data_IF_097790838327
#
_entry.id   IF_097790838327
#
_cell.length_a   1.000
_cell.length_b   1.000
_cell.length_c   1.000
_cell.angle_alpha   90.00
_cell.angle_beta   90.00
_cell.angle_gamma   90.00
#
_symmetry.space_group_name_H-M   'P 1'
#
loop_
_entity.id
_entity.type
_entity.pdbx_description
1 polymer ?
#
# COMPACT_ATOMS: atom_id res chain seq x y z
N UNK A 1 -1.45 3.59 -22.99
CA UNK A 1 -3.08 3.77 -21.63
C UNK A 1 -2.66 2.78 -20.51
N UNK A 2 -2.18 1.58 -21.12
CA UNK A 2 -2.48 0.63 -19.90
C UNK A 2 -0.95 0.79 -19.27
N UNK A 3 0.21 1.04 -19.21
CA UNK A 3 1.39 0.96 -18.36
C UNK A 3 1.17 2.26 -17.38
N UNK A 4 -0.19 3.50 -17.84
CA UNK A 4 0.03 4.64 -16.97
C UNK A 4 -1.66 4.25 -15.79
N UNK A 5 -2.05 3.31 -16.14
CA UNK A 5 -3.19 2.40 -15.42
C UNK A 5 -2.48 2.08 -14.59
N UNK A 6 -1.49 0.89 -14.73
CA UNK A 6 -0.36 0.42 -13.59
C UNK A 6 0.71 1.07 -13.18
N UNK A 7 0.77 2.40 -13.56
CA UNK A 7 1.68 3.05 -12.57
C UNK A 7 0.83 3.88 -11.67
N UNK A 8 -0.54 4.25 -12.12
CA UNK A 8 -1.47 4.81 -10.86
C UNK A 8 -1.93 3.53 -10.11
N UNK A 9 -1.78 2.72 -10.43
CA UNK A 9 -2.24 1.62 -9.24
C UNK A 9 -1.08 1.14 -8.05
N UNK A 10 0.43 2.11 -8.40
CA UNK A 10 1.37 2.03 -7.51
C UNK A 10 1.16 2.79 -6.06
N UNK A 11 0.25 4.03 -6.89
CA UNK A 11 0.25 4.98 -5.54
C UNK A 11 -1.04 4.71 -4.37
N UNK A 12 -1.83 3.64 -4.75
CA UNK A 12 -2.92 3.07 -3.89
C UNK A 12 -2.02 2.24 -2.89
N UNK A 13 -0.86 1.72 -3.43
CA UNK A 13 -0.26 0.74 -2.47
C UNK A 13 0.39 1.69 -1.77
N UNK A 14 0.86 2.66 -1.52
CA UNK A 14 1.40 4.12 -0.63
C UNK A 14 0.87 5.10 0.05
N UNK A 15 -0.54 5.49 -0.65
CA UNK A 15 -1.45 6.24 0.28
C UNK A 15 -2.61 5.38 0.88
N UNK A 16 -2.70 5.98 2.37
CA UNK A 16 -3.30 5.32 3.22
C UNK A 16 -4.86 4.85 2.80
N UNK A 17 -5.60 4.02 3.17
CA UNK A 17 -5.49 3.48 3.79
C UNK A 17 -4.57 2.23 3.08
N UNK A 18 -3.96 1.61 2.77
CA UNK A 18 -3.18 0.79 2.37
C UNK A 18 -2.80 -0.67 2.85
N UNK A 19 -3.25 -1.92 2.70
CA UNK A 19 -3.51 -3.04 2.82
C UNK A 19 -1.80 -3.81 3.26
N UNK A 20 -0.75 -3.73 2.44
CA UNK A 20 0.35 -3.65 2.57
C UNK A 20 0.89 -2.94 4.02
N UNK A 21 0.64 -1.77 4.43
CA UNK A 21 1.19 -1.04 5.38
C UNK A 21 0.54 -1.48 6.98
N UNK A 22 -0.80 -2.38 6.76
CA UNK A 22 -1.36 -2.62 7.58
C UNK A 22 -0.55 -3.83 7.93
N UNK A 23 -0.53 -4.80 7.10
CA UNK A 23 0.11 -6.17 7.36
C UNK A 23 1.70 -5.55 7.82
N UNK A 24 2.46 -5.05 7.11
CA UNK A 24 3.78 -4.52 7.74
C UNK A 24 3.78 -4.20 9.19
N UNK A 25 3.02 -2.97 9.44
CA UNK A 25 3.00 -2.81 10.93
C UNK A 25 2.37 -3.89 11.92
N UNK A 26 1.53 -4.51 11.36
CA UNK A 26 0.94 -5.97 12.32
C UNK A 26 2.48 -6.70 12.76
N UNK A 27 2.92 -7.43 11.34
CA UNK A 27 4.07 -8.27 11.24
C UNK A 27 5.13 -7.54 12.33
N UNK A 28 5.66 -6.64 11.80
CA UNK A 28 6.54 -5.69 12.35
C UNK A 28 6.61 -5.26 13.82
N UNK A 29 5.39 -4.83 14.03
CA UNK A 29 5.13 -4.34 14.91
C UNK A 29 5.17 -2.73 15.49
N UNK A 30 4.70 -2.03 13.96
CA UNK A 30 5.17 -1.09 13.92
C UNK A 30 3.57 -0.16 13.67
N UNK A 31 3.26 0.94 14.34
CA UNK A 31 2.62 2.17 14.70
C UNK A 31 1.76 1.87 13.22
N UNK A 32 0.94 1.06 12.44
CA UNK A 32 -0.39 1.51 11.36
C UNK A 32 -0.41 3.37 11.32
N UNK A 33 -0.87 3.82 12.53
CA UNK A 33 -0.89 5.18 12.60
C UNK A 33 0.00 6.13 12.08
N UNK A 34 1.54 5.84 12.09
CA UNK A 34 2.62 6.75 11.74
C UNK A 34 2.95 5.76 10.31
N UNK A 35 2.70 4.71 10.38
CA UNK A 35 2.58 4.61 8.91
C UNK A 35 2.08 5.27 7.81
N UNK A 36 0.65 5.12 7.90
CA UNK A 36 -0.40 5.86 7.39
C UNK A 36 -0.06 7.70 7.34
N UNK A 37 0.63 8.58 8.80
CA UNK A 37 0.49 9.52 7.84
C UNK A 37 1.97 9.81 7.51
N UNK A 38 3.03 8.61 7.52
CA UNK A 38 4.16 8.79 6.45
C UNK A 38 3.81 8.79 5.09
N UNK A 39 3.09 7.63 4.83
CA UNK A 39 2.32 7.42 3.37
C UNK A 39 2.07 8.60 2.28
N UNK A 40 1.71 9.71 2.99
CA UNK A 40 1.09 10.78 2.54
C UNK A 40 2.18 11.55 1.49
N UNK A 41 3.28 12.18 2.13
CA UNK A 41 4.66 12.71 1.39
C UNK A 41 4.90 11.64 -0.06
N UNK A 42 4.92 10.42 -0.01
CA UNK A 42 5.65 9.86 -1.04
C UNK A 42 4.21 9.24 -2.15
N UNK A 43 3.31 9.09 -1.57
CA UNK A 43 2.17 9.48 -2.14
C UNK A 43 2.00 10.41 -3.25
N UNK A 44 2.20 11.68 -2.75
CA UNK A 44 1.97 12.67 -3.23
C UNK A 44 2.72 13.22 -4.40
N UNK A 45 4.43 12.67 -3.87
CA UNK A 45 4.97 13.06 -4.85
C UNK A 45 4.93 12.11 -6.21
N UNK A 46 4.98 10.67 -5.76
CA UNK A 46 4.69 9.70 -6.88
C UNK A 46 3.52 10.47 -7.78
N UNK A 47 2.17 10.94 -7.20
CA UNK A 47 1.45 11.48 -8.22
C UNK A 47 2.00 12.55 -9.21
N UNK A 48 2.47 13.15 -8.74
CA UNK A 48 3.15 14.80 -8.93
C UNK A 48 4.26 14.41 -10.12
N UNK A 49 4.47 13.22 -9.94
CA UNK A 49 5.65 13.04 -11.13
C UNK A 49 5.26 11.87 -12.13
N UNK A 50 4.39 11.56 -11.65
CA UNK A 50 3.58 10.73 -12.33
C UNK A 50 2.63 11.83 -13.71
N UNK A 51 2.26 12.66 -13.21
CA UNK A 51 1.66 13.80 -13.75
C UNK A 51 2.26 14.53 -14.59
N UNK A 52 3.35 14.57 -14.71
CA UNK A 52 4.21 15.33 -15.27
C UNK A 52 5.11 14.39 -16.29
N UNK A 53 5.69 12.96 -16.01
CA UNK A 53 5.61 11.94 -17.01
C UNK A 53 4.57 11.81 -17.79
N UNK A 54 3.36 11.64 -17.53
CA UNK A 54 2.06 11.69 -18.42
C UNK A 54 2.19 12.98 -19.23
N UNK A 55 2.22 13.85 -18.71
CA UNK A 55 2.08 15.19 -19.43
C UNK A 55 3.13 15.60 -20.72
N UNK A 56 4.57 15.10 -20.54
CA UNK A 56 6.12 14.80 -20.99
C UNK A 56 5.32 14.52 -22.34
N UNK A 57 5.03 12.91 -22.09
CA UNK A 57 4.84 11.41 -22.89
C UNK A 57 4.10 12.33 -23.72
N UNK A 58 2.29 12.65 -23.13
CA UNK A 58 1.80 12.92 -24.19
C UNK A 58 1.98 14.23 -25.01
N UNK A 59 2.75 15.27 -24.74
CA UNK A 59 3.45 16.19 -25.98
C UNK A 59 4.52 15.67 -26.78
N UNK A 60 5.28 14.59 -26.39
CA UNK A 60 6.12 14.07 -27.15
C UNK A 60 5.58 13.17 -28.17
N UNK A 61 4.97 12.74 -27.50
CA UNK A 61 3.88 11.75 -28.50
C UNK A 61 3.05 11.82 -29.34
N UNK A 62 2.40 13.02 -29.33
CA UNK A 62 1.40 14.19 -29.94
C UNK A 62 0.23 13.60 -29.51
N UNK A 63 -0.09 12.56 -28.15
CA UNK A 63 -1.68 12.19 -28.06
C UNK A 63 -2.53 13.42 -28.34
N UNK A 64 -3.49 13.26 -28.95
CA UNK A 64 -4.78 14.79 -28.38
C UNK A 64 -5.62 14.17 -27.11
N UNK A 65 -5.88 15.37 -26.55
CA UNK A 65 -7.29 15.24 -25.87
C UNK A 65 -8.52 14.42 -26.06
N UNK A 66 -8.98 13.93 -24.88
CA UNK A 66 -9.97 13.33 -25.57
C UNK A 66 -11.46 14.45 -25.58
N UNK A 67 -11.54 15.53 -24.92
CA UNK A 67 -12.19 16.78 -25.05
C UNK A 67 -11.20 18.22 -25.54
N UNK A 68 -11.62 19.11 -26.34
CA UNK A 68 -10.71 20.19 -27.18
C UNK A 68 -10.42 21.07 -25.82
N UNK A 69 -11.55 21.05 -25.16
CA UNK A 69 -11.61 21.63 -24.24
C UNK A 69 -11.75 21.24 -22.71
N UNK A 70 -10.86 22.21 -21.86
CA UNK A 70 -10.78 21.45 -20.24
C UNK A 70 -12.58 22.15 -19.74
N UNK A 71 -12.97 20.94 -18.92
CA UNK A 71 -13.93 20.93 -18.57
C UNK A 71 -14.57 21.83 -17.79
N UNK A 72 -15.73 22.77 -17.78
CA UNK A 72 -15.92 23.76 -17.17
C UNK A 72 -16.36 23.64 -15.82
N UNK A 73 -15.93 24.80 -14.86
CA UNK A 73 -15.89 24.39 -13.60
C UNK A 73 -17.06 24.07 -12.80
N UNK A 74 -17.85 24.05 -13.52
CA UNK A 74 -19.21 23.54 -12.85
C UNK A 74 -19.37 22.54 -12.95
N UNK A 75 -19.17 21.64 -13.88
CA UNK A 75 -18.79 20.29 -13.97
C UNK A 75 -18.10 19.75 -13.28
N UNK A 76 -16.86 20.14 -12.88
CA UNK A 76 -16.07 19.52 -12.03
C UNK A 76 -16.29 19.72 -10.68
N UNK A 77 -17.18 20.70 -10.23
CA UNK A 77 -18.06 20.62 -8.96
C UNK A 77 -19.63 20.15 -9.13
N UNK A 78 -20.06 19.82 -10.01
CA UNK A 78 -21.19 18.51 -9.79
C UNK A 78 -20.22 17.35 -9.77
N UNK A 79 -19.05 17.11 -10.62
CA UNK A 79 -18.87 15.95 -10.13
C UNK A 79 -18.07 15.81 -8.56
N UNK A 80 -17.57 16.49 -8.41
CA UNK A 80 -17.47 16.56 -6.93
C UNK A 80 -18.35 16.42 -5.88
N UNK A 81 -19.46 16.64 -5.81
CA UNK A 81 -20.62 16.75 -4.95
C UNK A 81 -21.23 15.65 -5.09
N UNK A 82 -21.11 14.94 -6.57
CA UNK A 82 -21.50 13.85 -6.75
C UNK A 82 -20.86 12.78 -6.44
N UNK A 83 -19.73 13.00 -5.82
CA UNK A 83 -18.54 11.94 -5.35
C UNK A 83 -18.27 12.16 -3.91
N UNK A 84 -18.72 12.81 -3.23
CA UNK A 84 -18.18 13.76 -2.12
C UNK A 84 -18.45 12.31 -0.92
N UNK A 85 -19.17 11.95 -1.17
CA UNK A 85 -19.29 10.58 -0.21
C UNK A 85 -18.17 9.48 -0.24
N UNK A 86 -17.68 9.26 -1.63
CA UNK A 86 -17.06 8.30 -1.82
C UNK A 86 -15.75 9.26 -1.50
N UNK A 87 -14.68 10.49 -1.11
CA UNK A 87 -14.10 11.22 -1.03
C UNK A 87 -13.65 11.41 0.21
N UNK A 88 -15.10 11.50 0.82
CA UNK A 88 -15.07 11.61 2.44
C UNK A 88 -14.81 10.31 3.42
N UNK A 89 -14.86 9.25 2.34
CA UNK A 89 -14.28 8.01 3.15
C UNK A 89 -12.85 7.80 4.03
N UNK A 90 -12.13 8.22 2.68
CA UNK A 90 -10.78 8.18 3.08
C UNK A 90 -10.45 9.02 4.00
N UNK A 91 -10.72 10.26 3.95
CA UNK A 91 -10.45 11.60 5.17
C UNK A 91 -11.09 11.09 6.39
N UNK A 92 -12.17 10.70 6.89
CA UNK A 92 -12.85 9.77 8.01
C UNK A 92 -11.83 8.92 8.89
N UNK A 93 -11.84 7.90 7.47
CA UNK A 93 -10.34 7.24 8.34
C UNK A 93 -9.17 7.36 8.59
N UNK A 94 -8.54 8.13 8.45
CA UNK A 94 -7.41 8.80 8.68
C UNK A 94 -7.59 9.77 9.93
N UNK A 95 -9.39 10.58 9.95
CA UNK A 95 -9.28 11.52 10.93
C UNK A 95 -9.69 10.30 11.75
N UNK A 96 -10.51 9.60 12.43
CA UNK A 96 -10.89 8.68 13.10
C UNK A 96 -9.34 8.30 13.83
N UNK A 97 -8.60 7.46 12.88
CA UNK A 97 -7.26 6.96 13.40
C UNK A 97 -6.32 7.97 14.14
N UNK A 98 -6.14 8.91 13.52
CA UNK A 98 -5.54 9.68 13.97
C UNK A 98 -5.51 10.78 15.42
N UNK A 99 -6.77 10.93 15.44
CA UNK A 99 -7.42 11.06 16.91
C UNK A 99 -7.93 10.15 18.29
N UNK A 100 -7.38 8.88 17.68
CA UNK A 100 -7.40 7.53 18.39
C UNK A 100 -8.96 7.60 19.10
N UNK A 101 -9.73 7.54 18.21
CA UNK A 101 -11.14 7.24 18.37
C UNK A 101 -11.12 5.79 17.71
N UNK A 102 -10.80 5.56 16.98
CA UNK A 102 -11.00 4.25 16.68
C UNK A 102 -9.19 3.66 16.24
N UNK A 103 -8.96 2.32 16.69
CA UNK A 103 -8.43 1.31 16.58
C UNK A 103 -8.10 1.34 14.79
N UNK A 104 -6.81 0.79 13.85
CA UNK A 104 -6.70 0.67 12.53
C UNK A 104 -7.65 -0.82 12.29
N UNK A 105 -7.89 -1.81 13.22
CA UNK A 105 -9.06 -2.79 13.18
C UNK A 105 -10.25 -2.14 13.48
N UNK A 106 -10.71 -1.10 14.44
CA UNK A 106 -11.85 -0.63 14.25
C UNK A 106 -11.90 -0.24 12.86
N UNK A 107 -11.43 0.36 12.17
CA UNK A 107 -11.84 1.31 11.32
C UNK A 107 -12.06 0.59 10.28
N UNK A 108 -11.61 -0.88 9.92
CA UNK A 108 -11.97 -2.05 8.74
C UNK A 108 -12.94 -2.16 9.43
N UNK A 109 -13.87 -2.15 10.48
CA UNK A 109 -15.22 -2.08 10.41
C UNK A 109 -16.23 -1.12 10.02
N UNK A 110 -15.70 -0.10 10.44
CA UNK A 110 -16.64 1.19 10.29
C UNK A 110 -16.71 1.28 8.66
N UNK A 111 -15.05 1.09 7.99
CA UNK A 111 -15.50 0.81 6.53
C UNK A 111 -16.43 -0.04 5.79
N UNK A 112 -17.06 -1.06 6.25
CA UNK A 112 -17.36 -1.90 5.85
C UNK A 112 -19.08 -1.34 6.24
N UNK A 113 -19.20 -0.69 7.27
CA UNK A 113 -20.99 -0.13 8.12
C UNK A 113 -20.37 1.05 6.79
N UNK A 114 -19.70 2.33 6.55
CA UNK A 114 -19.64 3.53 5.92
C UNK A 114 -20.15 2.87 3.97
N UNK A 115 -19.61 1.81 4.03
CA UNK A 115 -19.44 1.54 2.12
C UNK A 115 -21.20 0.97 1.78
N UNK A 116 -21.73 -0.08 3.17
CA UNK A 116 -22.76 -0.19 2.73
C UNK A 116 -23.76 1.20 2.64
N UNK A 117 -23.46 2.19 3.77
CA UNK A 117 -24.49 2.78 4.18
C UNK A 117 -24.78 3.53 2.87
N UNK A 118 -23.99 4.40 1.92
CA UNK A 118 -23.34 5.22 0.95
C UNK A 118 -23.72 4.20 -0.16
N UNK A 119 -23.33 3.16 -0.10
CA UNK A 119 -24.26 2.03 -1.48
C UNK A 119 -25.41 1.54 -1.85
N UNK A 120 -26.36 1.52 -0.49
CA UNK A 120 -27.37 1.49 -0.21
C UNK A 120 -28.14 2.83 -0.26
N UNK A 121 -28.08 3.51 0.83
CA UNK A 121 -28.99 4.78 0.86
C UNK A 121 -28.20 6.11 -0.11
N UNK A 122 -27.24 6.44 -0.45
CA UNK A 122 -26.81 7.77 -1.34
C UNK A 122 -26.55 6.98 -2.70
N UNK A 123 -25.57 6.27 -3.02
CA UNK A 123 -26.34 5.81 -4.46
C UNK A 123 -26.88 4.79 -5.07
N UNK A 124 -27.62 4.16 -4.31
CA UNK A 124 -28.69 3.27 -4.26
C UNK A 124 -28.29 1.88 -5.49
N UNK A 125 -27.35 1.59 -5.48
CA UNK A 125 -26.48 1.00 -6.52
C UNK A 125 -26.35 -0.59 -5.57
N UNK A 126 -26.58 -0.78 -4.34
CA UNK A 126 -26.37 -2.15 -3.69
C UNK A 126 -27.62 -2.58 -4.23
N UNK A 127 -27.36 -3.69 -4.90
CA UNK A 127 -28.44 -4.87 -4.27
C UNK A 127 -28.55 -6.09 -3.68
N UNK A 128 -29.47 -6.32 -3.40
CA UNK A 128 -29.20 -8.01 -2.36
C UNK A 128 -28.14 -8.83 -3.23
N UNK A 129 -28.29 -8.95 -4.08
CA UNK A 129 -27.54 -10.06 -5.34
C UNK A 129 -25.78 -9.49 -5.30
N UNK A 130 -25.54 -8.43 -5.54
CA UNK A 130 -24.45 -7.58 -5.29
C UNK A 130 -23.49 -7.63 -4.26
N UNK A 131 -24.44 -7.48 -3.20
CA UNK A 131 -24.44 -7.62 -1.68
C UNK A 131 -23.29 -8.87 -1.73
N UNK A 132 -24.04 -10.35 -1.92
CA UNK A 132 -23.93 -11.73 -1.30
C UNK A 132 -22.98 -12.36 -2.72
N UNK A 133 -22.88 -11.67 -3.96
CA UNK A 133 -21.85 -11.82 -4.39
C UNK A 133 -20.09 -11.12 -3.73
N UNK A 134 -20.20 -9.80 -3.10
CA UNK A 134 -18.99 -9.13 -2.86
C UNK A 134 -18.94 -10.27 -1.52
N UNK A 135 -19.48 -10.32 -0.76
CA UNK A 135 -19.56 -11.61 0.34
C UNK A 135 -18.62 -12.38 -0.02
N UNK A 136 -19.15 -13.37 -0.90
CA UNK A 136 -18.72 -14.52 -1.52
C UNK A 136 -17.01 -14.19 -2.07
N UNK A 137 -16.94 -12.89 -2.63
CA UNK A 137 -15.55 -13.04 -2.95
C UNK A 137 -14.88 -12.26 -2.17
N UNK A 138 -15.30 -11.93 -0.93
CA UNK A 138 -14.29 -11.17 0.19
C UNK A 138 -14.28 -12.59 1.27
N UNK A 139 -14.38 -13.25 1.52
CA UNK A 139 -14.40 -14.54 2.11
C UNK A 139 -13.31 -15.28 1.00
N UNK A 140 -13.02 -15.41 0.11
CA UNK A 140 -12.19 -16.07 -0.98
C UNK A 140 -10.61 -15.12 -0.09
N UNK A 141 -11.11 -13.79 -0.56
CA UNK A 141 -9.69 -13.32 -0.59
C UNK A 141 -8.98 -13.35 0.70
N UNK A 142 -10.17 -12.95 2.16
CA UNK A 142 -9.57 -13.48 3.51
C UNK A 142 -9.34 -14.71 3.44
N UNK A 143 -9.75 -15.59 3.63
CA UNK A 143 -9.43 -17.06 2.86
C UNK A 143 -7.25 -17.19 2.67
N UNK A 144 -7.57 -16.80 1.55
CA UNK A 144 -6.12 -16.94 1.07
C UNK A 144 -5.01 -15.93 1.83
N UNK A 145 -5.50 -14.69 2.31
CA UNK A 145 -4.62 -14.02 3.00
C UNK A 145 -4.75 -15.32 4.22
N UNK A 146 -5.70 -15.13 5.08
CA UNK A 146 -5.61 -15.91 6.44
C UNK A 146 -4.28 -17.09 6.59
N UNK A 147 -4.52 -17.99 5.68
CA UNK A 147 -3.19 -19.33 5.05
C UNK A 147 -2.04 -18.74 4.71
N UNK A 148 -2.06 -17.66 4.16
CA UNK A 148 -0.48 -17.36 4.29
C UNK A 148 -0.16 -16.87 5.17
N UNK A 149 -1.19 -15.77 6.33
CA UNK A 149 -0.58 -15.45 7.64
C UNK A 149 -0.31 -16.40 8.26
N UNK A 150 -0.99 -17.90 8.56
CA UNK A 150 -0.90 -18.85 9.46
C UNK A 150 0.31 -19.04 9.16
N UNK A 151 0.79 -19.86 8.15
CA UNK A 151 2.13 -20.52 7.38
C UNK A 151 3.15 -19.41 7.76
N UNK A 152 2.86 -17.95 7.59
CA UNK A 152 3.77 -17.02 7.72
C UNK A 152 4.58 -17.42 9.16
N UNK A 153 3.52 -17.06 10.12
CA UNK A 153 3.77 -17.29 11.22
C UNK A 153 4.54 -18.49 11.84
N UNK A 154 4.43 -19.42 11.11
CA UNK A 154 5.21 -20.83 11.49
C UNK A 154 6.66 -20.96 10.48
N UNK A 155 6.87 -20.09 9.52
CA UNK A 155 8.05 -19.73 9.15
C UNK A 155 8.71 -18.90 9.88
N UNK A 156 7.86 -17.39 10.60
CA UNK A 156 8.87 -16.55 11.18
C UNK A 156 9.41 -17.40 12.28
N UNK A 157 8.77 -18.09 13.40
CA UNK A 157 9.38 -18.77 14.48
C UNK A 157 10.53 -19.50 13.70
N UNK A 158 10.89 -20.64 12.59
CA UNK A 158 11.62 -20.44 12.35
C UNK A 158 12.84 -20.14 12.47
N UNK A 159 12.55 -18.54 11.00
CA UNK A 159 13.77 -17.87 11.00
C UNK A 159 13.66 -17.54 12.54
N UNK A 160 13.82 -17.30 13.52
CA UNK A 160 13.87 -16.63 14.67
C UNK A 160 14.55 -18.09 15.07
N UNK A 161 14.05 -19.39 15.79
CA UNK A 161 14.63 -20.35 16.15
C UNK A 161 16.11 -20.55 15.61
N UNK A 162 16.41 -20.18 14.13
CA UNK A 162 17.73 -20.97 13.87
C UNK A 162 18.70 -19.52 13.55
N UNK A 163 18.37 -18.26 14.52
CA UNK A 163 18.75 -17.37 13.92
C UNK A 163 19.23 -16.76 12.96
N UNK A 164 18.23 -17.02 11.76
CA UNK A 164 18.87 -16.87 10.29
C UNK A 164 18.60 -14.90 10.33
N UNK A 165 18.07 -14.31 10.83
CA UNK A 165 18.67 -13.27 10.86
C UNK A 165 19.46 -12.55 11.40
N UNK A 166 19.60 -13.14 12.17
CA UNK A 166 21.21 -12.55 12.87
C UNK A 166 22.39 -13.00 11.97
N UNK A 167 21.99 -14.33 10.77
CA UNK A 167 22.87 -14.80 9.74
C UNK A 167 22.99 -14.13 8.90
N UNK A 168 21.67 -13.34 8.29
CA UNK A 168 21.85 -12.53 7.53
C UNK A 168 22.20 -10.88 7.82
N UNK A 169 21.68 -10.52 9.04
CA UNK A 169 22.69 -8.95 9.57
C UNK A 169 24.25 -8.85 9.28
N UNK A 170 24.71 -10.35 9.59
CA UNK A 170 25.48 -10.56 9.98
C UNK A 170 26.59 -10.22 8.49
N UNK A 171 25.77 -11.50 7.49
CA UNK A 171 26.37 -11.08 6.00
C UNK A 171 25.87 -9.86 5.36
N UNK A 172 25.01 -9.33 5.54
CA UNK A 172 24.82 -7.79 5.10
C UNK A 172 25.99 -6.32 5.69
N UNK A 173 26.43 -6.84 6.68
CA UNK A 173 27.05 -5.63 7.68
C UNK A 173 28.72 -6.54 7.41
N UNK A 174 29.02 -7.86 6.85
CA UNK A 174 30.18 -8.50 6.25
C UNK A 174 30.34 -7.46 5.00
N UNK A 175 29.09 -6.90 3.92
CA UNK A 175 29.61 -6.58 2.83
C UNK A 175 29.91 -5.07 3.10
N UNK A 176 29.53 -4.71 4.02
CA UNK A 176 29.24 -2.54 4.46
C UNK A 176 29.13 -2.51 4.88
N UNK A 177 29.99 -1.40 6.13
CA UNK A 177 29.42 -0.45 7.30
C UNK A 177 28.79 0.46 6.50
N UNK A 178 28.26 0.64 6.02
CA UNK A 178 28.09 1.79 5.09
C UNK A 178 26.26 2.27 5.00
N UNK A 179 25.27 2.47 6.09
CA UNK A 179 24.17 2.48 6.04
C UNK A 179 22.89 2.34 4.80
N UNK A 180 23.64 3.15 4.00
CA UNK A 180 22.91 3.85 3.07
C UNK A 180 23.25 2.63 2.07
N UNK A 181 24.26 2.21 1.46
CA UNK A 181 25.03 1.12 0.85
C UNK A 181 23.95 -0.28 1.15
N UNK A 182 23.90 -0.48 2.20
CA UNK A 182 23.10 -1.80 2.74
C UNK A 182 21.91 -1.10 2.73
N UNK A 183 21.19 -0.56 2.49
CA UNK A 183 19.68 0.04 2.36
C UNK A 183 19.39 -0.09 1.24
N UNK A 184 20.75 0.45 -0.03
CA UNK A 184 20.19 0.13 -1.52
C UNK A 184 20.39 -0.97 -2.09
N UNK A 185 20.87 -1.78 -1.51
CA UNK A 185 21.27 -3.21 -1.20
C UNK A 185 19.94 -4.25 -1.70
N UNK A 186 19.05 -3.80 -0.13
CA UNK A 186 17.34 -4.17 0.64
C UNK A 186 17.09 -3.94 -0.75
N UNK A 187 16.96 -2.42 -0.81
CA UNK A 187 16.19 -1.99 -2.17
C UNK A 187 15.92 -2.92 -3.22
N UNK A 188 17.10 -2.84 -3.58
CA UNK A 188 17.62 -3.91 -5.05
C UNK A 188 16.96 -5.43 -5.01
N UNK A 189 17.31 -5.83 -3.79
CA UNK A 189 16.70 -7.08 -3.53
C UNK A 189 15.38 -7.12 -3.32
N UNK A 190 14.36 -6.48 -2.59
CA UNK A 190 12.87 -6.19 -2.65
C UNK A 190 12.30 -5.80 -4.21
N UNK A 191 13.40 -5.38 -4.73
CA UNK A 191 12.73 -4.85 -6.10
C UNK A 191 12.45 -5.72 -6.80
N UNK A 192 13.58 -7.00 -6.77
CA UNK A 192 13.66 -8.57 -7.66
C UNK A 192 12.54 -9.34 -7.04
N UNK A 193 12.63 -9.22 -6.19
CA UNK A 193 11.41 -9.81 -5.12
C UNK A 193 9.98 -9.64 -5.59
N UNK A 194 9.39 -8.59 -5.49
CA UNK A 194 8.35 -7.54 -6.04
C UNK A 194 7.79 -8.42 -7.69
N UNK A 195 9.51 -8.05 -8.23
CA UNK A 195 9.01 -8.63 -10.31
C UNK A 195 8.34 -10.65 -10.37
N UNK A 196 8.31 -11.12 -9.01
CA UNK A 196 7.97 -12.55 -8.71
C UNK A 196 6.66 -13.03 -7.58
N UNK A 197 7.02 -11.90 -6.36
CA UNK A 197 5.69 -12.15 -5.28
C UNK A 197 5.19 -10.91 -5.20
N UNK A 198 3.69 -11.95 -5.12
CA UNK A 198 2.41 -10.41 -4.85
C UNK A 198 3.46 -9.44 -3.33
N UNK A 199 3.12 -8.37 -3.70
CA UNK A 199 2.86 -7.28 -1.67
C UNK A 199 2.93 -7.57 -0.76
N UNK A 200 1.62 -8.62 -0.82
CA UNK A 200 1.39 -9.18 0.78
C UNK A 200 2.26 -10.39 1.42
N UNK A 201 2.86 -11.12 0.20
CA UNK A 201 3.60 -12.30 0.37
C UNK A 201 4.89 -11.74 1.02
N UNK A 202 5.21 -10.86 -0.05
CA UNK A 202 6.79 -10.10 0.77
C UNK A 202 6.54 -9.31 1.86
N UNK A 203 5.53 -8.83 1.94
CA UNK A 203 5.60 -8.12 3.44
C UNK A 203 5.77 -8.91 4.63
N UNK A 204 4.84 -10.35 4.90
CA UNK A 204 4.53 -11.59 5.69
C UNK A 204 5.82 -11.92 5.96
N UNK A 205 6.71 -12.25 5.05
CA UNK A 205 7.97 -13.18 4.90
C UNK A 205 8.88 -11.98 5.03
N UNK A 206 9.44 -11.29 4.64
CA UNK A 206 10.53 -10.32 4.74
C UNK A 206 10.42 -9.50 5.73
N UNK A 207 9.34 -9.13 6.32
CA UNK A 207 9.72 -8.26 7.71
C UNK A 207 10.09 -8.63 8.46
N UNK A 208 9.93 -10.05 8.65
CA UNK A 208 10.43 -9.98 10.48
C UNK A 208 11.79 -10.63 9.94
N UNK A 209 12.64 -10.70 9.18
CA UNK A 209 13.78 -11.02 8.22
C UNK A 209 14.28 -9.97 8.34
N UNK A 210 13.50 -8.67 7.36
CA UNK A 210 14.87 -7.25 7.04
C UNK A 210 14.48 -6.45 8.44
N UNK A 211 13.21 -6.16 8.62
CA UNK A 211 12.96 -5.15 10.27
C UNK A 211 14.27 -5.04 10.98
N UNK A 212 14.50 -6.20 11.71
CA UNK A 212 15.42 -6.28 12.95
C UNK A 212 17.10 -5.95 12.14
N UNK A 213 17.24 -6.25 10.67
CA UNK A 213 18.44 -5.70 10.54
C UNK A 213 18.26 -4.52 10.17
N UNK A 214 17.75 -3.83 9.24
CA UNK A 214 17.58 -2.28 9.41
C UNK A 214 17.65 -1.46 10.60
N UNK A 215 17.01 -2.05 11.73
CA UNK A 215 16.84 -1.39 13.20
C UNK A 215 18.01 -1.35 13.90
N UNK A 216 18.82 -2.39 13.42
CA UNK A 216 20.84 -2.22 13.99
C UNK A 216 21.28 -2.00 13.08
N UNK A 217 21.26 -1.27 12.31
CA UNK A 217 22.07 0.14 11.04
C UNK A 217 21.16 1.50 11.30
N UNK A 218 20.40 1.20 12.57
CA UNK A 218 19.58 2.79 12.61
C UNK A 218 18.56 2.99 11.67
N UNK A 219 18.28 2.39 10.92
CA UNK A 219 17.38 3.09 9.61
C UNK A 219 15.64 2.89 10.74
N UNK A 220 15.64 3.84 10.90
CA UNK A 220 13.95 4.06 11.05
C UNK A 220 12.66 3.09 10.86
N UNK A 221 12.59 2.27 11.51
CA UNK A 221 10.79 1.04 10.83
C UNK A 221 9.80 1.82 9.93
N UNK A 222 9.24 2.86 10.86
CA UNK A 222 8.24 3.63 9.60
C UNK A 222 9.15 4.16 8.37
N UNK A 223 10.21 4.25 7.88
CA UNK A 223 10.87 4.82 6.76
C UNK A 223 10.90 3.52 6.04
N UNK A 224 11.66 2.22 6.80
CA UNK A 224 12.12 1.44 6.48
C UNK A 224 10.42 0.59 5.79
N UNK A 225 9.40 0.75 6.02
CA UNK A 225 8.41 0.25 5.69
C UNK A 225 7.82 0.55 4.77
N UNK A 226 8.21 2.33 4.53
CA UNK A 226 7.75 2.89 3.77
C UNK A 226 8.35 2.73 2.04
N UNK A 227 9.64 2.63 2.64
CA UNK A 227 10.51 2.42 1.34
C UNK A 227 10.11 0.73 0.74
N UNK A 228 9.94 -0.40 1.48
CA UNK A 228 9.70 -1.84 1.47
C UNK A 228 8.79 -1.90 0.78
N UNK A 229 7.41 -0.75 1.08
CA UNK A 229 6.11 -1.26 0.46
C UNK A 229 6.24 -0.64 -1.23
N UNK A 230 6.15 0.90 -1.40
CA UNK A 230 6.77 1.46 -2.18
C UNK A 230 7.92 0.28 -3.37
N UNK A 231 8.74 0.24 -3.15
CA UNK A 231 9.83 -0.63 -4.06
C UNK A 231 9.35 -1.91 -4.20
N UNK A 232 8.51 -2.96 -3.32
CA UNK A 232 8.03 -4.29 -3.83
C UNK A 232 7.07 -3.66 -4.96
N UNK A 233 5.71 -3.27 -4.35
CA UNK A 233 4.66 -2.54 -5.62
C UNK A 233 5.72 -2.07 -7.06
N UNK A 234 6.66 -1.18 -6.98
CA UNK A 234 7.48 -1.16 -8.20
C UNK A 234 7.62 -2.33 -8.57
N UNK A 235 8.29 -3.16 -7.94
CA UNK A 235 8.61 -4.75 -8.61
C UNK A 235 7.43 -5.16 -9.44
N UNK A 236 6.22 -5.34 -8.99
CA UNK A 236 5.28 -5.96 -9.53
C UNK A 236 5.17 -5.37 -10.73
N UNK A 237 5.79 -4.32 -11.19
CA UNK A 237 5.11 -3.16 -12.48
C UNK A 237 5.97 -3.59 -13.54
N UNK A 238 7.39 -4.27 -13.12
CA UNK A 238 8.25 -4.23 -14.18
C UNK A 238 8.10 -5.90 -15.07
N UNK A 239 8.06 -5.92 -16.42
CA UNK A 239 7.74 -6.84 -16.92
C UNK A 239 8.61 -8.68 -16.83
#
# INVERSE_FOLDING_TARGET
>A
SAAINGLSGLIVATIPPSMGLIIYGTVGEVSIGRLFMAGWVPGILMCVLLMLAVTWSARRFGYKPEHDHPAPLSEILKALLDSIWAILFPVLLIVLIRFGIMSPTESGSFACAYALLVGTVFYHELTWESLLQTLRDSVKDITVITIILAFSGVFGYGIVFDNITVTIANALLGITSNSAILLLLVVVFLLICGMFMETTVIALILTPILLPVMRSIGVNEVVFGMIMMTTVTFGVMTP
#
